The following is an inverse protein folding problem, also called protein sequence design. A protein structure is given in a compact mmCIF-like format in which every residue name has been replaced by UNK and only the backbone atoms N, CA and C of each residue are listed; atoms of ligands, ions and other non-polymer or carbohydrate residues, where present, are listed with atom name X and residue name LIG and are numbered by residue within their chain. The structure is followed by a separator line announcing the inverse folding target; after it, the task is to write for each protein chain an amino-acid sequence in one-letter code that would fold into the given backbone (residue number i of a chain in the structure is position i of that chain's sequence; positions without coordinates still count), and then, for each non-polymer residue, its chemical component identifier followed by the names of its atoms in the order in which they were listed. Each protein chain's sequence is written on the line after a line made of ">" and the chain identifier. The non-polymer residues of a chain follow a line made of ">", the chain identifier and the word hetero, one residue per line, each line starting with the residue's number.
data_IF_360686384045
#
_entry.id   IF_360686384045
#
_cell.length_a   1.000
_cell.length_b   1.000
_cell.length_c   1.000
_cell.angle_alpha   90.00
_cell.angle_beta   90.00
_cell.angle_gamma   90.00
#
_symmetry.space_group_name_H-M   'P 1'
#
loop_
_entity.id
_entity.type
_entity.pdbx_description
1 polymer ?
#
# COMPACT_ATOMS: atom_id res chain seq x y z
N UNK A 1 -2.02 1.58 -15.60
CA UNK A 1 -1.34 0.81 -15.99
C UNK A 1 -0.01 1.30 -15.70
N UNK A 2 1.15 0.72 -15.33
CA UNK A 2 2.47 1.10 -15.02
C UNK A 2 2.65 2.17 -14.16
N UNK A 3 2.05 2.81 -13.03
CA UNK A 3 1.66 3.60 -11.94
C UNK A 3 2.79 3.86 -11.66
N UNK A 4 3.48 5.15 -11.22
CA UNK A 4 4.87 5.44 -11.03
C UNK A 4 6.13 5.09 -11.88
N UNK A 5 5.61 4.98 -13.26
CA UNK A 5 6.72 4.82 -13.85
C UNK A 5 7.72 5.82 -14.22
N UNK A 6 8.98 5.92 -14.37
CA UNK A 6 9.53 6.82 -14.45
C UNK A 6 11.23 6.68 -13.46
N UNK A 7 12.28 8.11 -13.48
CA UNK A 7 12.82 7.85 -12.57
C UNK A 7 12.57 6.83 -10.75
N UNK A 8 13.26 6.78 -10.65
CA UNK A 8 13.84 5.96 -8.83
C UNK A 8 13.44 7.11 -8.00
N UNK A 9 12.67 8.00 -8.23
CA UNK A 9 12.57 9.53 -7.07
C UNK A 9 11.57 8.68 -6.02
N UNK A 10 11.72 9.27 -4.54
CA UNK A 10 11.48 8.56 -3.76
C UNK A 10 10.41 9.71 -3.33
N UNK A 11 10.42 10.72 -4.18
CA UNK A 11 9.38 12.01 -3.38
C UNK A 11 8.42 11.98 -3.92
N UNK A 12 7.61 11.54 -5.10
CA UNK A 12 6.04 10.87 -4.77
C UNK A 12 5.43 10.21 -4.19
N UNK A 13 6.11 9.19 -3.64
CA UNK A 13 5.39 8.29 -2.61
C UNK A 13 5.84 9.22 -1.54
N UNK A 14 6.53 10.11 -0.85
CA UNK A 14 6.54 10.90 0.36
C UNK A 14 5.72 11.55 0.28
N UNK A 15 5.28 12.45 -0.80
CA UNK A 15 4.22 13.26 -1.49
C UNK A 15 2.60 12.71 -0.83
N UNK A 16 2.46 11.55 -1.20
CA UNK A 16 1.26 10.54 -1.14
C UNK A 16 1.19 10.31 0.17
N UNK A 17 1.93 10.28 0.46
CA UNK A 17 1.71 9.69 2.35
C UNK A 17 1.50 11.25 3.30
N UNK A 18 2.86 11.91 2.88
CA UNK A 18 2.33 13.58 3.52
C UNK A 18 0.80 13.77 3.85
N UNK A 19 0.26 13.45 2.45
CA UNK A 19 -1.77 13.84 2.42
C UNK A 19 -2.28 12.92 2.55
N UNK A 20 -1.89 12.33 3.50
CA UNK A 20 -2.71 10.93 4.25
C UNK A 20 -3.23 9.99 3.07
N UNK A 21 -2.65 10.15 2.13
CA UNK A 21 -3.28 9.07 1.55
C UNK A 21 -2.73 6.91 1.98
N UNK A 22 -3.13 6.29 2.34
CA UNK A 22 -2.73 5.15 2.53
C UNK A 22 -2.20 3.91 1.87
N UNK A 23 -3.21 4.19 1.25
CA UNK A 23 -3.17 2.69 -0.50
C UNK A 23 -3.34 3.38 -1.81
N UNK A 24 -2.46 2.75 -2.58
CA UNK A 24 -2.92 2.90 -4.11
C UNK A 24 -3.44 1.63 -4.74
N UNK A 25 -4.64 1.85 -5.71
CA UNK A 25 -5.30 1.14 -6.26
C UNK A 25 -4.81 1.18 -7.94
N UNK A 26 -4.34 0.05 -8.55
CA UNK A 26 -4.01 0.29 -10.06
C UNK A 26 -4.08 -0.70 -10.66
N UNK A 27 -4.08 -1.23 -12.36
CA UNK A 27 -3.81 -2.17 -12.89
C UNK A 27 -2.38 -2.76 -13.03
N UNK A 28 -1.49 -2.15 -12.48
CA UNK A 28 0.34 -2.50 -12.48
C UNK A 28 1.19 -1.32 -12.23
N UNK A 29 1.70 -1.20 -11.36
CA UNK A 29 3.26 -0.48 -10.56
C UNK A 29 4.22 -0.94 -11.69
N UNK A 30 5.50 0.28 -11.64
CA UNK A 30 6.45 -0.06 -12.27
C UNK A 30 6.80 -0.50 -10.81
N UNK A 31 7.91 -1.32 -11.47
CA UNK A 31 9.19 -1.94 -10.32
C UNK A 31 9.40 -1.20 -9.44
N UNK A 32 10.11 -0.48 -9.71
CA UNK A 32 10.99 1.11 -8.95
C UNK A 32 9.97 1.53 -7.68
N UNK A 33 8.80 1.54 -7.32
CA UNK A 33 8.04 2.44 -6.81
C UNK A 33 7.42 1.38 -5.63
N UNK A 34 7.73 0.41 -5.70
CA UNK A 34 7.60 -0.75 -4.57
C UNK A 34 7.70 -0.21 -3.58
N UNK A 35 9.75 -0.42 -4.04
CA UNK A 35 10.64 -0.23 -2.73
C UNK A 35 10.55 1.41 -2.24
N UNK A 36 10.22 2.50 -2.61
CA UNK A 36 10.15 3.45 -1.85
C UNK A 36 8.54 3.39 -0.88
N UNK A 37 7.53 2.90 -2.07
CA UNK A 37 6.21 2.98 -1.12
C UNK A 37 6.30 1.93 0.29
N UNK A 38 6.84 0.79 0.04
CA UNK A 38 7.02 -0.07 1.26
C UNK A 38 8.25 0.55 2.52
N UNK A 39 9.10 1.35 2.08
CA UNK A 39 9.85 2.40 3.20
C UNK A 39 8.69 3.37 4.01
N UNK A 40 8.22 4.14 2.96
CA UNK A 40 7.14 5.21 3.40
C UNK A 40 5.92 4.50 4.14
N UNK A 41 6.10 2.89 4.06
CA UNK A 41 4.08 2.69 4.66
C UNK A 41 3.30 3.02 3.77
N UNK A 42 3.48 3.17 2.40
CA UNK A 42 2.09 3.34 1.18
C UNK A 42 1.98 1.63 1.04
N UNK A 43 0.82 1.56 0.56
CA UNK A 43 0.45 0.20 0.24
C UNK A 43 0.16 0.34 -1.08
N UNK A 44 0.36 -0.69 -1.97
CA UNK A 44 0.41 -0.57 -3.54
C UNK A 44 -0.20 -1.93 -3.81
N UNK A 45 -2.07 -1.60 -4.40
CA UNK A 45 -2.32 -2.74 -4.61
C UNK A 45 -2.88 -3.10 -6.14
N UNK A 46 -2.57 -3.95 -6.83
CA UNK A 46 -2.31 -4.73 -8.07
C UNK A 46 -4.61 -5.24 -7.91
N UNK A 47 -4.83 -4.28 -9.08
CA UNK A 47 -6.54 -5.06 -8.79
C UNK A 47 -7.06 -4.32 -10.21
N UNK A 48 -6.79 -5.17 -11.41
CA UNK A 48 -6.90 -4.51 -12.66
C UNK A 48 -8.66 -4.62 -13.02
N UNK A 49 -9.50 -5.18 -12.26
CA UNK A 49 -10.78 -5.36 -12.61
C UNK A 49 -11.49 -4.48 -11.90
N UNK A 50 -10.96 -4.32 -10.38
CA UNK A 50 -11.54 -2.68 -9.13
C UNK A 50 -11.42 -1.82 -10.34
N UNK A 51 -10.48 -1.46 -10.86
CA UNK A 51 -9.81 -0.50 -11.42
C UNK A 51 -10.74 0.15 -12.78
N UNK A 52 -11.23 -1.17 -13.43
CA UNK A 52 -12.09 -1.16 -15.17
C UNK A 52 -13.35 -0.42 -14.46
N UNK A 53 -13.48 -1.03 -13.19
CA UNK A 53 -15.11 -0.92 -12.94
C UNK A 53 -15.36 0.39 -12.31
N UNK A 54 -14.48 1.48 -11.59
CA UNK A 54 -14.53 2.48 -10.52
C UNK A 54 -14.82 3.50 -11.44
N UNK A 55 -15.57 4.42 -10.89
CA UNK A 55 -16.07 5.61 -11.30
C UNK A 55 -15.83 6.84 -10.37
N UNK A 56 -15.73 8.26 -10.97
CA UNK A 56 -15.33 9.31 -9.47
C UNK A 56 -16.82 9.33 -8.82
N UNK A 57 -16.52 9.48 -7.65
CA UNK A 57 -17.86 9.24 -6.83
C UNK A 57 -17.85 8.41 -6.41
N UNK A 58 -17.68 7.18 -6.67
CA UNK A 58 -18.07 5.94 -6.20
C UNK A 58 -17.14 5.44 -4.61
N UNK A 59 -17.45 5.31 -3.64
CA UNK A 59 -17.57 4.90 -2.07
C UNK A 59 -16.69 3.58 -2.72
N UNK A 60 -15.23 3.66 -2.23
CA UNK A 60 -14.68 2.65 -1.82
C UNK A 60 -13.89 2.12 -0.38
N UNK A 61 -14.05 0.79 -0.41
CA UNK A 61 -13.41 0.06 0.99
C UNK A 61 -12.57 -0.71 0.62
N UNK A 62 -11.49 -0.84 1.83
CA UNK A 62 -10.64 -1.68 1.51
C UNK A 62 -10.17 -2.46 2.62
N UNK A 63 -10.00 -3.81 2.34
CA UNK A 63 -9.47 -4.78 3.60
C UNK A 63 -8.34 -5.17 2.87
N UNK A 64 -7.03 -4.82 3.29
CA UNK A 64 -5.98 -5.86 2.98
C UNK A 64 -5.83 -6.79 3.71
N UNK A 65 -6.29 -7.43 4.69
CA UNK A 65 -5.84 -9.05 5.70
C UNK A 65 -6.86 -9.39 5.25
N UNK A 66 -8.11 -9.39 4.14
CA UNK A 66 -8.59 -10.30 3.79
C UNK A 66 -8.37 -10.07 1.86
N UNK A 67 -7.55 -9.22 1.68
CA UNK A 67 -7.54 -8.95 0.12
C UNK A 67 -9.03 -8.38 -0.99
N UNK A 68 -9.09 -7.70 0.06
CA UNK A 68 -11.04 -7.51 -0.79
C UNK A 68 -11.02 -5.83 -1.07
N UNK A 69 -11.77 -5.66 -2.02
CA UNK A 69 -12.00 -4.05 -2.77
C UNK A 69 -13.44 -4.11 -2.61
N UNK A 70 -14.31 -3.41 -1.71
CA UNK A 70 -15.58 -2.75 -2.63
C UNK A 70 -15.84 -1.79 -3.04
N UNK A 71 -16.32 -1.51 -4.27
CA UNK A 71 -16.70 -0.05 -4.84
C UNK A 71 -18.10 -0.31 -5.15
N UNK A 72 -18.77 0.75 -4.97
CA UNK A 72 -20.53 0.88 -5.09
C UNK A 72 -21.13 -0.23 -4.76
N UNK A 73 -20.65 -0.84 -4.16
CA UNK A 73 -21.35 -2.23 -3.32
C UNK A 73 -20.73 -3.82 -4.40
N UNK A 74 -20.22 -4.01 -5.42
CA UNK A 74 -19.44 -4.84 -5.71
C UNK A 74 -17.86 -4.67 -5.09
N UNK A 75 -17.80 -6.09 -5.18
CA UNK A 75 -16.67 -6.67 -4.87
C UNK A 75 -15.70 -7.53 -5.55
N UNK A 76 -14.51 -7.07 -5.24
CA UNK A 76 -13.12 -7.75 -6.14
C UNK A 76 -12.07 -7.92 -5.12
N UNK A 77 -11.39 -9.08 -5.59
CA UNK A 77 -10.13 -9.69 -4.58
C UNK A 77 -8.87 -9.59 -5.32
N UNK A 78 -7.98 -9.16 -4.29
CA UNK A 78 -6.81 -9.26 -4.92
C UNK A 78 -5.68 -9.64 -4.09
N UNK A 79 -4.49 -10.61 -4.08
CA UNK A 79 -3.87 -11.29 -3.70
C UNK A 79 -3.34 -10.88 -2.17
N UNK A 80 -3.71 -11.32 -1.21
CA UNK A 80 -3.28 -10.80 0.46
C UNK A 80 -2.14 -10.27 0.17
N UNK A 81 -1.38 -9.07 1.05
CA UNK A 81 -0.45 -8.94 1.07
C UNK A 81 0.37 -9.84 1.98
N UNK A 82 1.80 -9.80 2.32
CA UNK A 82 2.26 -10.54 3.28
C UNK A 82 1.92 -9.68 4.68
N UNK A 83 1.75 -10.88 5.65
CA UNK A 83 1.72 -9.93 7.24
C UNK A 83 2.78 -8.85 7.17
N UNK A 84 4.25 -9.50 6.92
CA UNK A 84 5.07 -7.97 7.26
C UNK A 84 4.68 -7.29 6.30
N UNK A 85 4.26 -6.93 5.57
CA UNK A 85 4.13 -5.69 4.49
C UNK A 85 2.68 -4.94 5.38
N UNK A 86 1.96 -5.81 5.67
CA UNK A 86 1.02 -4.83 6.48
C UNK A 86 1.75 -4.55 7.59
N UNK A 87 2.33 -4.94 8.49
CA UNK A 87 3.04 -4.84 9.52
C UNK A 87 4.01 -3.59 9.73
N UNK A 88 4.57 -3.26 8.22
CA UNK A 88 5.37 -2.18 8.13
C UNK A 88 4.56 -1.00 7.75
N UNK A 89 3.39 -1.19 7.31
CA UNK A 89 2.23 0.03 6.59
C UNK A 89 1.60 0.67 7.93
N UNK A 90 0.88 -0.47 8.32
CA UNK A 90 0.37 0.06 9.86
C UNK A 90 1.88 0.77 10.98
N UNK A 91 2.63 0.30 10.76
CA UNK A 91 4.02 1.34 11.59
C UNK A 91 3.89 2.44 11.00
N UNK A 92 3.73 2.90 9.77
CA UNK A 92 4.26 3.88 9.21
C UNK A 92 5.12 4.15 8.74
N UNK A 93 6.00 2.71 8.23
CA UNK A 93 6.93 3.03 6.91
C UNK A 93 7.98 1.90 8.02
N UNK A 94 8.94 1.43 7.02
CA UNK A 94 9.84 0.34 7.40
C UNK A 94 10.81 0.27 8.65
N UNK A 95 11.23 1.96 8.81
CA UNK A 95 12.15 2.54 9.94
C UNK A 95 11.04 1.95 10.71
N UNK A 96 10.26 2.98 11.26
CA UNK A 96 9.35 2.67 12.47
C UNK A 96 9.13 1.19 12.68
N UNK A 97 8.66 0.78 11.60
CA UNK A 97 8.41 -0.92 12.27
C UNK A 97 9.72 -1.57 12.21
N UNK A 98 10.85 -1.38 12.18
CA UNK A 98 12.06 -1.89 12.95
C UNK A 98 12.71 -1.33 13.94
N UNK A 99 12.51 -0.30 14.01
CA UNK A 99 12.65 0.39 15.41
C UNK A 99 11.76 -0.24 16.89
N UNK A 100 10.44 -0.39 16.01
CA UNK A 100 9.71 -1.64 17.30
C UNK A 100 10.09 -2.88 17.43
N UNK A 101 10.02 -3.93 16.32
CA UNK A 101 10.70 -4.48 16.67
C UNK A 101 12.29 -5.27 16.86
N UNK A 102 13.15 -4.19 16.88
CA UNK A 102 14.50 -3.54 17.68
C UNK A 102 14.17 -3.68 19.18
N UNK A 103 13.43 -2.84 19.46
CA UNK A 103 13.03 -2.74 20.86
C UNK A 103 12.13 -3.85 21.77
N UNK A 104 11.38 -4.75 21.03
CA UNK A 104 10.81 -5.68 21.48
C UNK A 104 11.75 -6.90 21.87
N UNK A 105 12.43 -6.92 20.95
CA UNK A 105 13.93 -7.92 20.87
C UNK A 105 15.15 -7.53 21.87
N UNK A 106 15.39 -6.28 22.72
CA UNK A 106 16.01 -5.45 23.96
C UNK A 106 15.47 -5.55 25.22
N UNK A 107 13.92 -5.60 24.98
CA UNK A 107 13.19 -5.91 26.37
C UNK A 107 12.59 -6.78 26.77
N UNK A 108 13.25 -7.94 26.24
CA UNK A 108 13.01 -9.34 26.38
C UNK A 108 14.08 -10.00 27.33
N UNK A 109 15.32 -9.73 27.44
CA UNK A 109 16.20 -9.54 28.61
C UNK A 109 16.01 -9.33 29.74
#
# INVERSE_FOLDING_TARGET
>A
RNFGCGSSREQPVVGLKAVGIQAVIAKSFARIIYRAAINQGLLLIEAPEAVDYYQPGMDVELNPDVGRIRIGGQEFRFPKPPPEILGIVEAGGLLEYTRRKLKERTGRK
#
